data_IF_400589594657
#
_entry.id   IF_400589594657
#
_cell.length_a   1.000
_cell.length_b   1.000
_cell.length_c   1.000
_cell.angle_alpha   90.00
_cell.angle_beta   90.00
_cell.angle_gamma   90.00
#
_symmetry.space_group_name_H-M   'P 1'
#
loop_
_entity.id
_entity.type
_entity.pdbx_description
1 polymer ?
#
# COMPACT_ATOMS: atom_id res chain seq x y z
N UNK A 1 18.38 -13.37 -3.94
CA UNK A 1 17.27 -14.00 -2.86
C UNK A 1 16.54 -12.78 -2.31
N UNK A 2 17.32 -11.72 -1.37
CA UNK A 2 17.02 -10.47 -0.63
C UNK A 2 16.29 -9.76 -1.05
N UNK A 3 16.95 -9.40 -2.66
CA UNK A 3 15.88 -8.58 -3.13
C UNK A 3 14.65 -9.03 -3.65
N UNK A 4 14.26 -10.21 -3.81
CA UNK A 4 12.60 -10.67 -4.17
C UNK A 4 12.08 -10.93 -2.19
N UNK A 5 12.89 -11.43 -1.41
CA UNK A 5 12.32 -11.16 -0.31
C UNK A 5 12.09 -10.08 -0.14
N UNK A 6 12.40 -8.86 -0.27
CA UNK A 6 12.17 -7.54 0.06
C UNK A 6 10.81 -6.97 -0.48
N UNK A 7 10.86 -7.37 -1.86
CA UNK A 7 9.63 -6.93 -3.10
C UNK A 7 8.25 -7.97 -2.52
N UNK A 8 8.48 -8.84 -1.71
CA UNK A 8 7.34 -9.69 -1.72
C UNK A 8 6.94 -9.17 0.12
N UNK A 9 7.90 -8.94 0.99
CA UNK A 9 7.16 -8.10 1.73
C UNK A 9 6.74 -6.55 1.74
N UNK A 10 6.90 -6.06 0.59
CA UNK A 10 6.37 -5.11 0.45
C UNK A 10 5.27 -5.42 -0.35
N UNK A 11 4.88 -6.17 -0.97
CA UNK A 11 3.83 -6.47 -1.51
C UNK A 11 2.36 -6.87 -0.74
N UNK A 12 2.93 -7.89 0.11
CA UNK A 12 2.28 -7.62 1.41
C UNK A 12 1.67 -7.14 1.96
N UNK A 13 2.75 -5.81 2.10
CA UNK A 13 2.25 -4.67 2.90
C UNK A 13 1.57 -3.74 2.09
N UNK A 14 1.00 -3.74 0.87
CA UNK A 14 1.07 -2.97 -0.42
C UNK A 14 -0.82 -3.34 -0.12
N UNK A 15 -1.08 -4.79 0.16
CA UNK A 15 -2.36 -5.52 -0.26
C UNK A 15 -2.70 -6.37 0.81
N UNK A 16 -2.43 -5.86 1.91
CA UNK A 16 -2.61 -6.48 3.22
C UNK A 16 -4.35 -6.40 3.88
N UNK A 17 -5.12 -7.14 3.77
CA UNK A 17 -6.65 -7.12 3.48
C UNK A 17 -7.32 -6.43 3.47
N UNK A 18 -6.99 -5.77 2.55
CA UNK A 18 -8.00 -4.74 1.69
C UNK A 18 -8.65 -5.53 0.94
N UNK A 19 -10.30 -5.83 0.61
CA UNK A 19 -11.37 -6.32 -0.05
C UNK A 19 -11.45 -5.76 -1.13
N UNK A 20 -12.30 -6.11 -2.11
CA UNK A 20 -12.76 -5.36 -3.38
C UNK A 20 -13.97 -6.68 -3.53
N UNK A 21 -14.70 -5.86 -4.13
CA UNK A 21 -16.23 -6.44 -4.57
C UNK A 21 -15.47 -7.72 -5.67
N UNK A 22 -15.88 -8.52 -6.35
CA UNK A 22 -15.90 -9.64 -7.63
C UNK A 22 -16.12 -9.08 -8.83
N UNK A 23 -14.72 -8.96 -9.77
CA UNK A 23 -15.74 -8.19 -11.11
C UNK A 23 -15.48 -6.62 -11.15
N UNK A 24 -14.90 -5.80 -9.94
CA UNK A 24 -14.85 -4.63 -10.32
C UNK A 24 -13.26 -4.45 -10.60
N UNK A 25 -13.33 -2.97 -11.37
CA UNK A 25 -11.68 -2.48 -11.79
C UNK A 25 -11.53 -2.24 -10.31
N UNK A 26 -9.76 -2.29 -10.42
CA UNK A 26 -8.93 -1.87 -9.28
C UNK A 26 -9.01 -0.79 -9.49
N UNK A 27 -8.84 -0.20 -8.41
CA UNK A 27 -9.03 1.81 -8.17
C UNK A 27 -7.96 1.39 -6.92
N UNK A 28 -7.57 3.31 -6.32
CA UNK A 28 -6.67 3.29 -5.70
C UNK A 28 -6.97 2.65 -4.55
N UNK A 29 -8.31 2.85 -4.16
CA UNK A 29 -8.59 2.21 -2.65
C UNK A 29 -8.39 0.65 -1.98
N UNK A 30 -7.96 0.31 -3.09
CA UNK A 30 -7.27 -1.08 -3.26
C UNK A 30 -6.16 -1.91 -2.88
N UNK A 31 -5.10 -0.67 -2.46
CA UNK A 31 -3.95 -1.03 -2.42
C UNK A 31 -3.70 -0.07 -1.01
N UNK A 32 -2.82 0.10 -0.05
CA UNK A 32 -1.76 1.13 1.19
C UNK A 32 -1.01 1.27 -0.05
N UNK A 33 -0.99 2.80 0.33
CA UNK A 33 -0.16 3.84 0.33
C UNK A 33 0.69 4.64 0.93
N UNK A 34 1.97 5.22 0.63
CA UNK A 34 2.45 6.37 1.72
C UNK A 34 2.60 7.68 0.81
N UNK A 35 2.49 8.51 0.58
CA UNK A 35 3.18 9.70 0.42
C UNK A 35 4.39 10.58 0.59
N UNK A 36 4.75 9.96 1.52
CA UNK A 36 6.13 10.48 2.04
C UNK A 36 7.28 10.64 1.29
N UNK A 37 7.77 11.80 1.07
CA UNK A 37 8.61 11.60 0.06
C UNK A 37 10.09 11.14 0.69
N UNK A 38 10.69 10.57 1.82
CA UNK A 38 11.70 10.37 1.75
C UNK A 38 11.76 8.55 1.26
N UNK A 39 9.96 7.88 1.01
CA UNK A 39 9.73 6.39 0.85
C UNK A 39 9.85 6.53 -0.62
N UNK A 40 9.43 7.75 -1.27
CA UNK A 40 9.86 8.08 -2.82
C UNK A 40 11.05 7.56 -3.25
N UNK A 41 11.93 7.98 -2.58
CA UNK A 41 13.70 7.92 -2.69
C UNK A 41 14.17 6.62 -2.82
N UNK A 42 13.79 6.05 -1.27
CA UNK A 42 14.13 4.98 -0.89
C UNK A 42 13.88 3.95 -1.56
N UNK A 43 12.82 3.89 -2.23
CA UNK A 43 11.76 3.05 -2.86
C UNK A 43 11.84 2.94 -4.56
N UNK A 44 12.33 4.30 -5.15
CA UNK A 44 12.43 4.64 -6.16
C UNK A 44 11.02 4.86 -7.01
N UNK A 45 10.52 5.73 -6.22
CA UNK A 45 8.78 5.85 -6.52
C UNK A 45 8.33 4.65 -6.53
N UNK A 46 8.24 3.65 -5.81
CA UNK A 46 7.23 2.80 -5.26
C UNK A 46 5.73 3.34 -4.74
N UNK A 47 5.95 4.16 -4.33
CA UNK A 47 4.53 4.94 -4.19
C UNK A 47 3.79 5.32 -4.57
N UNK A 48 4.19 5.42 -5.86
CA UNK A 48 2.88 5.23 -7.45
C UNK A 48 2.52 4.18 -7.40
N UNK A 49 2.36 2.67 -6.44
CA UNK A 49 1.86 1.77 -6.75
C UNK A 49 0.35 1.67 -7.17
N UNK A 50 -0.11 2.09 -6.52
CA UNK A 50 -2.01 2.36 -6.49
C UNK A 50 -2.56 2.90 -7.97
N UNK A 51 -1.59 4.16 -8.53
CA UNK A 51 -1.80 4.78 -9.49
C UNK A 51 -1.41 4.07 -10.41
N UNK A 52 -0.57 2.92 -10.30
CA UNK A 52 0.21 2.18 -11.31
C UNK A 52 -1.13 0.71 -11.64
N UNK A 53 -1.73 0.39 -10.72
CA UNK A 53 -2.27 -0.45 -10.77
C UNK A 53 -3.74 0.11 -11.07
N UNK A 54 -3.93 1.21 -11.04
CA UNK A 54 -5.25 2.13 -11.89
C UNK A 54 -5.26 1.88 -13.26
N UNK A 55 -3.73 2.81 -13.77
CA UNK A 55 -3.19 3.02 -15.12
C UNK A 55 -1.86 2.45 -15.08
N UNK A 56 -1.89 0.69 -15.75
CA UNK A 56 -0.49 -0.12 -15.62
C UNK A 56 0.24 0.79 -16.80
N UNK A 57 -0.72 1.40 -17.65
CA UNK A 57 -0.54 1.44 -19.57
C UNK A 57 0.69 2.55 -19.35
N UNK A 58 0.77 3.76 -18.47
CA UNK A 58 0.84 4.89 -17.88
C UNK A 58 2.53 4.86 -17.35
N UNK A 59 3.15 5.53 -18.34
CA UNK A 59 4.86 5.92 -17.74
C UNK A 59 5.26 5.97 -16.60
N UNK A 60 6.04 5.19 -15.84
CA UNK A 60 6.11 5.59 -14.13
C UNK A 60 6.52 6.99 -13.75
N UNK A 61 6.84 7.80 -14.37
CA UNK A 61 7.66 8.99 -14.10
C UNK A 61 6.06 10.07 -14.57
N UNK A 62 5.34 9.95 -14.95
CA UNK A 62 4.08 10.81 -15.24
C UNK A 62 2.51 9.73 -14.38
N UNK A 63 3.29 9.05 -13.52
CA UNK A 63 2.02 8.29 -12.49
C UNK A 63 2.04 9.36 -11.29
N UNK A 64 0.72 10.25 -10.97
CA UNK A 64 0.07 10.83 -10.24
C UNK A 64 -0.26 9.99 -8.82
N UNK A 65 -0.02 11.60 -7.84
CA UNK A 65 0.03 10.70 -6.46
C UNK A 65 -1.47 10.23 -5.88
N UNK A 66 -2.00 9.59 -5.61
CA UNK A 66 -3.15 8.88 -5.15
C UNK A 66 -3.46 9.69 -3.42
N UNK A 67 -4.33 10.24 -3.13
CA UNK A 67 -4.65 11.47 -2.19
C UNK A 67 -5.77 10.36 -1.59
N UNK A 68 -6.33 9.82 -2.66
CA UNK A 68 -7.44 9.07 -2.01
C UNK A 68 -7.27 7.86 -1.86
N UNK A 69 -6.27 7.02 -1.56
CA UNK A 69 -6.03 5.50 -1.20
C UNK A 69 -5.72 5.81 0.47
N UNK A 70 -5.97 4.09 0.53
CA UNK A 70 -5.14 3.74 2.26
C UNK A 70 -4.02 3.97 2.78
N UNK A 71 -3.50 5.34 3.45
CA UNK A 71 -1.60 5.87 3.27
C UNK A 71 -1.66 4.62 4.94
N UNK A 72 -0.17 4.22 5.09
CA UNK A 72 0.28 3.48 5.85
C UNK A 72 0.70 4.56 6.79
N UNK A 73 -0.04 4.86 8.39
CA UNK A 73 0.57 5.66 9.42
C UNK A 73 2.07 5.91 9.68
N UNK A 74 3.00 5.20 9.31
CA UNK A 74 4.13 5.31 9.18
C UNK A 74 5.10 5.30 7.62
N UNK A 75 6.39 5.40 7.73
CA UNK A 75 6.75 5.21 6.40
C UNK A 75 7.25 3.87 6.07
N UNK A 76 7.88 3.31 4.43
CA UNK A 76 7.77 2.42 4.56
C UNK A 76 8.91 1.51 5.03
N UNK A 77 10.14 2.16 5.49
CA UNK A 77 10.88 1.35 6.46
C UNK A 77 10.70 0.88 7.75
N UNK A 78 10.23 2.04 8.42
CA UNK A 78 9.46 1.81 9.48
C UNK A 78 8.38 0.37 9.22
N UNK A 79 7.69 0.56 8.54
CA UNK A 79 6.12 -0.49 8.53
C UNK A 79 7.10 -1.66 8.26
N UNK A 80 8.10 -1.59 7.14
CA UNK A 80 8.77 -3.36 6.51
C UNK A 80 9.79 -3.77 7.88
N UNK A 81 9.94 -2.96 8.66
CA UNK A 81 10.63 -3.70 9.94
C UNK A 81 9.76 -4.04 11.10
N UNK A 82 8.65 -3.37 10.86
CA UNK A 82 7.35 -3.57 11.80
C UNK A 82 6.44 -5.07 11.40
N UNK A 83 6.52 -4.68 10.20
CA UNK A 83 5.92 -6.23 9.74
C UNK A 83 6.46 -7.76 10.14
N UNK A 84 7.64 -7.70 10.02
CA UNK A 84 8.52 -8.81 10.42
C UNK A 84 8.07 -9.50 11.75
N UNK A 85 7.46 -8.19 12.57
CA UNK A 85 7.13 -8.85 14.03
C UNK A 85 5.29 -8.67 14.01
N UNK A 86 4.91 -9.78 13.74
CA UNK A 86 3.34 -9.72 13.49
C UNK A 86 2.57 -9.66 14.95
N UNK A 87 2.99 -9.51 16.13
CA UNK A 87 2.26 -8.60 16.86
C UNK A 87 1.74 -7.51 16.98
N UNK A 88 3.43 -6.84 16.58
CA UNK A 88 3.47 -5.32 16.94
C UNK A 88 2.62 -4.57 15.48
N UNK A 89 2.94 -5.45 14.52
CA UNK A 89 2.28 -5.18 13.04
C UNK A 89 0.67 -5.01 13.26
N UNK A 90 0.48 -5.95 13.71
CA UNK A 90 -1.52 -6.19 13.95
C UNK A 90 -1.66 -4.98 14.81
N UNK A 91 -1.11 -4.62 15.93
CA UNK A 91 -1.59 -3.26 16.98
C UNK A 91 -1.25 -2.30 15.94
N UNK A 92 -0.16 -2.23 14.86
CA UNK A 92 -0.43 -0.72 14.30
C UNK A 92 -1.53 -1.08 12.76
N UNK A 93 -1.69 -2.15 12.15
CA UNK A 93 -2.12 -1.56 11.41
C UNK A 93 -3.70 -2.31 11.29
N UNK A 94 -4.09 -2.51 12.14
CA UNK A 94 -5.58 -3.13 12.58
C UNK A 94 -6.46 -1.53 12.98
N UNK A 95 -6.63 -0.87 13.27
CA UNK A 95 -7.00 0.83 13.45
C UNK A 95 -7.15 1.45 12.22
N UNK A 96 -5.84 1.45 11.40
CA UNK A 96 -6.54 2.08 10.01
C UNK A 96 -6.86 1.37 9.00
N UNK A 97 -6.83 -0.42 9.42
CA UNK A 97 -7.77 -1.07 8.45
C UNK A 97 -8.84 -0.74 8.58
N UNK A 98 -9.57 -1.10 10.08
CA UNK A 98 -10.99 -1.05 10.62
C UNK A 98 -11.65 0.41 10.01
N UNK A 99 -10.88 1.73 10.19
CA UNK A 99 -11.54 3.18 9.79
C UNK A 99 -11.80 3.02 7.92
N UNK A 100 -10.96 1.73 7.12
CA UNK A 100 -10.58 2.03 6.23
C UNK A 100 -12.22 1.11 5.46
N UNK A 101 -12.25 0.60 6.07
CA UNK A 101 -13.31 -1.25 5.77
C UNK A 101 -14.87 -0.28 6.18
N UNK A 102 -14.57 0.36 7.30
CA UNK A 102 -15.85 1.40 7.47
C UNK A 102 -16.26 1.84 6.57
N UNK A 103 -15.58 2.89 5.79
CA UNK A 103 -15.67 3.53 4.72
C UNK A 103 -16.29 2.78 2.85
N UNK A 104 -15.16 2.04 2.99
CA UNK A 104 -15.03 1.07 1.79
C UNK A 104 -15.20 0.21 1.47
N UNK A 105 -15.31 -1.14 2.55
CA UNK A 105 -15.75 -2.39 2.56
C UNK A 105 -17.10 -2.70 1.71
N UNK A 106 -16.96 -3.46 0.57
CA UNK A 106 -17.94 -3.68 -0.37
C UNK A 106 -19.45 -4.43 0.71
N UNK A 107 -20.43 -3.67 0.80
CA UNK A 107 -22.12 -4.66 1.21
C UNK A 107 -22.29 -5.64 0.04
#
# INVERSE_FOLDING_TARGET
MFAKFLLEVVNYIEHYELTRAPRTPVRPEHSWNTNKRMNAIVLFSLTRHSAHHEKPKVQFWKLDLRIHAPQMSYGYLTILLICLIPPIWYRIITPDLDKWEKQYAPV
#
